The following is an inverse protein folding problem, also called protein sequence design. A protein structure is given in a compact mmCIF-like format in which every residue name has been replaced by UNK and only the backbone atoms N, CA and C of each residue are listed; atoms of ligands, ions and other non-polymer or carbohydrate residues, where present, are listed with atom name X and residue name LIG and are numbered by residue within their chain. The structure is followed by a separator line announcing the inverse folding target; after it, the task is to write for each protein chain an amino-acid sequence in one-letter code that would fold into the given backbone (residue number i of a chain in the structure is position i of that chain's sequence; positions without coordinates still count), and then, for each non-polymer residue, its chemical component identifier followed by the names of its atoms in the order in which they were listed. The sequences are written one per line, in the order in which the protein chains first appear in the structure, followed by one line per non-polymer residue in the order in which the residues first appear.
data_IF_470282873334
#
_entry.id   IF_470282873334
#
_cell.length_a   1.000
_cell.length_b   1.000
_cell.length_c   1.000
_cell.angle_alpha   90.00
_cell.angle_beta   90.00
_cell.angle_gamma   90.00
#
_symmetry.space_group_name_H-M   'P 1'
#
loop_
_entity.id
_entity.type
_entity.pdbx_description
1 polymer ?
#
# COMPACT_ATOMS: atom_id res chain seq x y z
N UNK A 1 -24.58 -15.86 17.06
CA UNK A 1 -24.41 -16.31 15.69
C UNK A 1 -24.97 -17.90 15.75
N UNK A 2 -25.01 -18.26 14.86
CA UNK A 2 -24.69 -19.84 14.38
C UNK A 2 -23.75 -20.28 14.10
N UNK A 3 -23.14 -21.20 14.04
CA UNK A 3 -21.72 -21.75 13.22
C UNK A 3 -21.40 -21.31 11.94
N UNK A 4 -22.49 -21.54 10.91
CA UNK A 4 -22.39 -20.43 10.02
C UNK A 4 -22.43 -19.64 9.26
N UNK A 5 -23.14 -18.55 10.26
CA UNK A 5 -22.72 -16.76 10.29
C UNK A 5 -21.13 -16.58 10.73
N UNK A 6 -20.59 -17.06 11.60
CA UNK A 6 -19.14 -17.66 12.32
C UNK A 6 -18.07 -17.62 11.34
N UNK A 7 -18.18 -18.89 10.52
CA UNK A 7 -17.27 -19.47 9.08
C UNK A 7 -17.36 -18.23 8.14
N UNK A 8 -18.42 -17.74 7.85
CA UNK A 8 -18.56 -16.82 6.94
C UNK A 8 -17.95 -15.33 7.17
N UNK A 9 -18.41 -15.10 8.71
CA UNK A 9 -17.38 -13.76 8.75
C UNK A 9 -16.15 -14.08 8.80
N UNK A 10 -15.60 -15.11 9.88
CA UNK A 10 -13.94 -15.25 9.28
C UNK A 10 -13.19 -15.22 8.16
N UNK A 11 -14.03 -16.13 6.84
CA UNK A 11 -13.91 -15.89 5.66
C UNK A 11 -13.95 -14.68 5.10
N UNK A 12 -14.97 -14.01 4.96
CA UNK A 12 -14.88 -12.85 4.93
C UNK A 12 -13.81 -11.46 5.07
N UNK A 13 -13.51 -11.93 6.77
CA UNK A 13 -12.74 -11.25 7.05
C UNK A 13 -11.19 -11.57 6.68
N UNK A 14 -11.12 -12.75 6.55
CA UNK A 14 -9.83 -13.37 6.22
C UNK A 14 -9.39 -12.99 4.50
N UNK A 15 -10.78 -13.34 3.50
CA UNK A 15 -10.17 -12.56 2.64
C UNK A 15 -10.03 -10.88 2.28
N UNK A 16 -10.36 -10.42 3.49
CA UNK A 16 -10.40 -8.88 3.24
C UNK A 16 -8.82 -8.48 3.81
N UNK A 17 -8.50 -9.09 5.08
CA UNK A 17 -6.97 -9.25 4.92
C UNK A 17 -6.03 -9.80 4.20
N UNK A 18 -6.14 -10.66 3.77
CA UNK A 18 -5.38 -11.24 3.01
C UNK A 18 -5.37 -10.59 1.23
N UNK A 19 -6.52 -9.88 1.21
CA UNK A 19 -6.52 -8.80 -0.16
C UNK A 19 -5.59 -7.85 0.16
N UNK A 20 -5.57 -6.79 1.42
CA UNK A 20 -4.22 -5.93 1.78
C UNK A 20 -3.20 -6.75 1.32
N UNK A 21 -2.61 -7.46 1.78
CA UNK A 21 -1.55 -8.57 1.72
C UNK A 21 -1.23 -8.50 0.34
N UNK A 22 -2.04 -9.49 -0.05
CA UNK A 22 -1.92 -9.73 -1.51
C UNK A 22 -1.63 -7.94 -2.63
N UNK A 23 -1.94 -7.01 -2.42
CA UNK A 23 -1.96 -5.84 -2.77
C UNK A 23 0.01 -5.20 -2.22
N UNK A 24 0.44 -5.24 -1.22
CA UNK A 24 1.64 -5.63 -0.77
C UNK A 24 2.40 -6.40 -1.45
N UNK A 25 2.13 -7.34 -1.35
CA UNK A 25 2.71 -8.34 -1.90
C UNK A 25 3.39 -8.82 -3.53
N UNK A 26 2.50 -7.85 -4.17
CA UNK A 26 2.01 -7.53 -5.44
C UNK A 26 3.18 -6.67 -5.74
N UNK A 27 3.06 -5.59 -5.47
CA UNK A 27 4.06 -4.73 -5.85
C UNK A 27 5.69 -4.91 -4.99
N UNK A 28 5.77 -5.70 -4.03
CA UNK A 28 7.13 -6.60 -3.90
C UNK A 28 7.30 -7.09 -4.27
N UNK A 29 6.76 -8.12 -5.31
CA UNK A 29 7.11 -8.82 -6.15
C UNK A 29 7.74 -8.45 -7.62
N UNK A 30 6.83 -7.42 -8.04
CA UNK A 30 6.83 -6.50 -9.04
C UNK A 30 8.38 -5.82 -9.59
N UNK A 31 8.85 -5.73 -8.29
CA UNK A 31 9.91 -4.83 -7.93
C UNK A 31 11.63 -5.74 -8.11
N UNK A 32 10.96 -6.72 -7.15
CA UNK A 32 11.93 -7.89 -7.14
C UNK A 32 12.31 -8.71 -8.34
N UNK A 33 11.01 -9.19 -9.05
CA UNK A 33 11.18 -9.69 -10.40
C UNK A 33 12.13 -8.24 -11.51
N UNK A 34 11.41 -7.26 -11.25
CA UNK A 34 11.77 -6.03 -12.16
C UNK A 34 13.85 -6.49 -12.25
N UNK A 35 14.28 -6.18 -10.61
CA UNK A 35 15.02 -5.32 -10.17
C UNK A 35 16.56 -6.48 -10.07
N UNK A 36 15.78 -7.38 -9.65
CA UNK A 36 16.61 -8.71 -8.97
C UNK A 36 17.00 -8.23 -7.12
N UNK A 37 16.34 -7.25 -6.47
CA UNK A 37 17.14 -6.53 -5.66
C UNK A 37 15.35 -6.77 -4.67
N UNK A 38 15.95 -7.41 -3.58
CA UNK A 38 15.05 -7.29 -2.02
C UNK A 38 15.44 -5.72 -1.24
N UNK A 39 13.73 -5.16 -1.77
CA UNK A 39 13.93 -3.64 -1.15
C UNK A 39 13.43 -3.66 0.41
N UNK A 40 14.00 -3.60 1.44
CA UNK A 40 13.58 -3.67 2.85
C UNK A 40 12.89 -2.27 2.92
N UNK A 41 12.85 -1.39 2.27
CA UNK A 41 11.84 0.10 2.65
C UNK A 41 10.73 -0.12 1.94
N UNK A 42 9.69 -1.53 1.03
CA UNK A 42 8.87 -1.51 0.62
C UNK A 42 7.48 -1.03 1.55
N UNK A 43 7.97 -1.51 2.99
CA UNK A 43 6.78 -1.01 3.68
C UNK A 43 6.70 0.42 4.29
N UNK A 44 7.65 0.94 4.28
CA UNK A 44 8.09 1.90 3.78
C UNK A 44 7.05 3.33 3.06
N UNK A 45 6.86 2.50 1.73
CA UNK A 45 6.29 3.27 0.62
C UNK A 45 4.82 3.08 0.82
N UNK A 46 4.32 1.85 1.36
CA UNK A 46 2.83 1.98 2.32
C UNK A 46 2.81 3.11 2.94
N UNK A 47 3.48 3.16 3.89
CA UNK A 47 3.40 4.19 5.12
C UNK A 47 3.36 5.57 4.62
N UNK A 48 4.38 6.28 3.56
CA UNK A 48 4.46 7.42 2.67
C UNK A 48 2.89 7.64 2.17
N UNK A 49 2.47 5.99 1.51
CA UNK A 49 1.17 6.60 0.71
C UNK A 49 0.25 6.92 1.50
N UNK A 50 -0.24 6.54 2.89
CA UNK A 50 -0.87 6.37 3.96
C UNK A 50 -1.06 7.81 4.30
N UNK A 51 0.19 8.16 4.75
CA UNK A 51 0.66 8.94 5.44
C UNK A 51 0.46 10.96 4.69
N UNK A 52 0.94 10.46 3.48
CA UNK A 52 0.70 11.43 2.40
C UNK A 52 -0.85 11.55 2.07
N UNK A 53 -1.69 10.62 1.87
CA UNK A 53 -3.25 10.69 1.95
C UNK A 53 -3.73 11.43 3.18
N UNK A 54 -3.40 10.87 4.57
CA UNK A 54 -3.38 11.90 5.30
C UNK A 54 -3.52 13.42 5.33
N UNK A 55 -2.25 13.62 4.96
CA UNK A 55 -1.82 15.12 5.19
C UNK A 55 -2.72 15.74 4.53
N UNK A 56 -2.89 15.07 2.27
CA UNK A 56 -3.84 15.88 2.00
C UNK A 56 -5.37 16.08 2.11
N UNK A 57 -5.89 14.97 3.29
CA UNK A 57 -7.39 14.96 3.10
C UNK A 57 -7.46 16.03 4.58
N UNK A 58 -6.59 15.80 5.94
CA UNK A 58 -6.70 16.83 6.91
C UNK A 58 -6.24 17.73 7.26
N UNK A 59 -5.14 18.27 6.07
CA UNK A 59 -4.45 19.33 6.62
C UNK A 59 -5.10 20.77 5.11
N UNK A 60 -5.08 19.92 3.77
CA UNK A 60 -6.04 20.59 2.66
C UNK A 60 -7.49 19.88 2.11
N UNK A 61 -8.25 19.74 3.37
CA UNK A 61 -9.54 19.17 2.89
C UNK A 61 -9.93 18.43 1.74
N UNK A 62 -9.03 18.32 0.53
CA UNK A 62 -9.31 17.54 -0.19
C UNK A 62 -10.07 16.07 0.07
N UNK A 63 -10.95 15.67 -0.92
CA UNK A 63 -11.60 14.53 -1.18
C UNK A 63 -10.85 12.72 -1.08
N UNK A 64 -11.16 11.95 -0.22
CA UNK A 64 -10.34 11.11 0.26
C UNK A 64 -9.86 10.32 -0.73
N UNK A 65 -10.74 10.99 -2.10
CA UNK A 65 -10.21 9.74 -3.38
C UNK A 65 -9.19 10.51 -3.66
N UNK A 66 -9.19 11.88 -4.27
CA UNK A 66 -8.12 13.41 -4.61
C UNK A 66 -7.08 12.78 -3.53
N UNK A 67 -6.70 12.46 -2.65
CA UNK A 67 -5.78 12.65 -1.54
C UNK A 67 -5.60 11.25 -1.51
N UNK A 68 -5.67 9.99 -2.23
CA UNK A 68 -5.53 9.13 -2.33
C UNK A 68 -4.74 8.96 -3.48
N UNK A 69 -5.48 9.88 -4.53
CA UNK A 69 -4.66 9.91 -6.08
C UNK A 69 -3.14 10.42 -5.93
N UNK A 70 -3.14 11.74 -5.07
CA UNK A 70 -2.33 12.75 -5.03
C UNK A 70 -1.08 11.90 -4.39
N UNK A 71 -1.25 11.11 -3.06
CA UNK A 71 -0.42 10.15 -2.85
C UNK A 71 0.23 8.85 -3.39
N UNK A 72 -0.52 8.81 -4.27
CA UNK A 72 0.09 7.29 -5.55
C UNK A 72 1.26 8.57 -6.29
N UNK A 73 0.50 9.71 -7.08
CA UNK A 73 1.80 9.99 -7.55
C UNK A 73 3.16 10.89 -6.85
N UNK A 74 2.85 11.10 -5.93
CA UNK A 74 4.05 11.71 -4.53
C UNK A 74 4.82 10.63 -4.40
N UNK A 75 4.34 9.16 -3.95
CA UNK A 75 5.06 8.38 -3.73
C UNK A 75 5.70 7.96 -4.75
N UNK A 76 4.88 7.35 -5.77
CA UNK A 76 5.92 7.03 -7.63
C UNK A 76 6.74 8.00 -7.70
N UNK A 77 6.90 9.46 -7.57
CA UNK A 77 8.10 10.20 -7.53
C UNK A 77 8.76 10.09 -6.56
N UNK A 78 8.58 10.24 -5.57
CA UNK A 78 9.70 9.25 -4.53
C UNK A 78 10.48 7.98 -5.01
N UNK A 79 9.43 7.10 -5.03
CA UNK A 79 10.35 5.90 -6.04
C UNK A 79 11.24 5.77 -7.15
N UNK A 80 10.83 6.78 -7.74
CA UNK A 80 11.84 7.25 -8.80
C UNK A 80 13.19 7.83 -8.44
N UNK A 81 12.78 8.71 -7.57
CA UNK A 81 14.20 9.89 -6.70
C UNK A 81 15.31 8.31 -6.80
N UNK A 82 13.97 7.78 -5.12
CA UNK A 82 15.08 6.62 -4.47
C UNK A 82 15.46 5.38 -5.72
N UNK A 83 15.27 5.08 -6.76
CA UNK A 83 15.93 4.18 -7.56
C UNK A 83 17.08 4.98 -8.04
N UNK A 84 16.59 6.23 -8.62
CA UNK A 84 17.65 7.43 -9.34
C UNK A 84 19.03 7.25 -8.53
N UNK A 85 18.79 7.88 -7.28
CA UNK A 85 19.62 8.44 -6.27
C UNK A 85 20.62 7.43 -5.24
N UNK A 86 19.75 6.15 -5.33
CA UNK A 86 20.30 5.21 -4.22
C UNK A 86 20.75 4.11 -4.59
N UNK A 87 20.03 3.67 -5.58
CA UNK A 87 19.69 2.21 -6.18
C UNK A 87 21.29 2.42 -7.37
N UNK A 88 20.40 3.04 -8.48
CA UNK A 88 20.57 3.43 -9.87
C UNK A 88 22.48 3.74 -9.95
N UNK A 89 22.27 4.92 -8.52
CA UNK A 89 24.15 5.07 -8.18
C UNK A 89 25.11 4.30 -8.05
N UNK A 90 24.68 3.13 -7.94
CA UNK A 90 25.79 2.09 -7.15
C UNK A 90 26.07 1.38 -8.54
N UNK A 91 27.71 1.03 -8.45
CA UNK A 91 28.57 0.24 -9.47
C UNK A 91 28.76 -0.75 -8.92
N UNK A 92 27.99 -1.91 -9.85
CA UNK A 92 27.91 -3.35 -9.24
C UNK A 92 27.59 -3.04 -7.98
N UNK A 93 26.76 -3.08 -7.37
CA UNK A 93 26.93 -3.61 -5.81
C UNK A 93 26.41 -5.26 -5.49
N UNK A 94 27.09 -5.67 -4.18
CA UNK A 94 26.63 -6.93 -4.03
C UNK A 94 25.24 -6.62 -3.68
N UNK A 95 24.46 -7.98 -3.38
CA UNK A 95 23.21 -8.18 -2.63
C UNK A 95 22.80 -7.10 -1.13
N UNK A 96 24.26 -7.51 -0.55
CA UNK A 96 24.13 -7.02 1.24
C UNK A 96 24.75 -5.61 0.98
N UNK A 97 25.60 -4.79 0.33
CA UNK A 97 24.98 -3.29 -0.38
C UNK A 97 23.75 -3.16 -0.17
N UNK A 98 23.37 -3.53 -1.49
CA UNK A 98 21.33 -3.11 -1.91
C UNK A 98 20.73 -2.92 -0.45
N UNK A 99 20.75 -4.24 0.20
CA UNK A 99 20.16 -4.61 1.86
C UNK A 99 20.39 -3.78 2.70
N UNK A 100 21.89 -2.72 3.18
CA UNK A 100 22.19 -1.91 3.87
C UNK A 100 21.50 -0.76 3.18
N UNK A 101 21.57 -0.42 1.47
CA UNK A 101 21.54 1.07 1.48
C UNK A 101 19.51 1.06 1.80
N UNK A 102 18.57 0.02 1.35
CA UNK A 102 17.72 -0.05 1.58
C UNK A 102 17.00 -0.11 3.02
N UNK A 103 17.29 -0.56 4.12
CA UNK A 103 17.78 -0.08 4.97
C UNK A 103 17.69 1.02 5.86
N UNK A 104 18.71 1.69 5.20
CA UNK A 104 19.40 3.07 5.48
C UNK A 104 17.99 3.71 4.83
N UNK A 105 17.58 3.87 3.67
CA UNK A 105 16.44 4.52 3.03
C UNK A 105 15.01 4.43 4.19
N UNK A 106 14.91 2.88 4.67
CA UNK A 106 13.97 2.93 5.80
C UNK A 106 13.77 3.88 6.61
N UNK A 107 15.30 3.76 7.39
CA UNK A 107 15.17 4.94 8.63
C UNK A 107 14.89 6.53 8.14
N UNK A 108 15.82 6.59 7.09
CA UNK A 108 15.45 8.40 6.64
C UNK A 108 14.05 8.33 6.00
N UNK A 109 13.35 7.37 6.03
CA UNK A 109 11.66 7.93 5.59
C UNK A 109 10.64 7.57 6.62
N UNK A 110 11.48 6.81 7.60
CA UNK A 110 10.27 7.21 9.47
C UNK A 110 11.04 8.31 9.83
N UNK A 111 12.21 8.47 9.61
CA UNK A 111 12.52 9.72 10.10
C UNK A 111 11.86 11.23 9.61
N UNK A 112 12.18 10.87 8.39
CA UNK A 112 11.49 12.55 7.72
C UNK A 112 9.79 12.85 8.11
N UNK A 113 9.39 11.37 7.98
CA UNK A 113 8.07 11.05 8.57
C UNK A 113 7.39 11.56 10.03
N UNK A 114 8.37 11.34 10.48
CA UNK A 114 8.28 11.33 12.28
C UNK A 114 8.98 12.99 12.15
N UNK A 115 9.47 13.64 11.85
CA UNK A 115 9.96 15.02 11.54
C UNK A 115 8.85 15.77 10.81
N UNK A 116 8.09 15.41 10.26
CA UNK A 116 7.50 16.59 9.65
C UNK A 116 5.95 16.16 10.08
N UNK A 117 5.44 14.81 10.26
CA UNK A 117 3.58 14.40 11.38
C UNK A 117 4.20 14.19 12.17
N UNK A 118 5.42 13.97 12.68
CA UNK A 118 5.35 13.19 14.25
C UNK A 118 5.17 12.09 14.64
N UNK A 119 4.89 11.52 15.89
CA UNK A 119 4.86 9.91 15.75
C UNK A 119 3.61 9.18 16.08
N UNK A 120 2.71 10.40 15.88
CA UNK A 120 1.00 10.03 16.39
C UNK A 120 0.33 8.58 15.12
N UNK A 121 -0.49 8.07 15.33
CA UNK A 121 -1.16 6.81 14.42
C UNK A 121 -2.30 8.01 13.99
N UNK A 122 -2.15 8.09 12.59
CA UNK A 122 -3.28 8.38 11.60
C UNK A 122 -4.41 7.81 11.05
N UNK A 123 -5.51 7.84 11.03
CA UNK A 123 -6.51 7.33 10.37
C UNK A 123 -7.60 7.69 9.42
N UNK A 124 -7.37 7.47 8.38
CA UNK A 124 -8.74 8.09 7.46
C UNK A 124 -9.86 7.69 7.30
N UNK A 125 -10.72 8.13 7.25
CA UNK A 125 -12.39 7.80 7.46
C UNK A 125 -12.64 7.16 6.13
N UNK A 126 -13.34 6.10 6.55
CA UNK A 126 -14.02 5.09 5.50
C UNK A 126 -14.43 5.82 4.24
N UNK A 127 -14.30 5.14 2.59
CA UNK A 127 -14.66 6.16 1.55
C UNK A 127 -16.03 5.66 1.83
N UNK A 128 -17.41 5.03 2.05
CA UNK A 128 -18.41 4.82 1.78
C UNK A 128 -18.99 4.80 3.08
N UNK A 129 -18.53 5.74 4.18
CA UNK A 129 -18.71 5.88 5.76
C UNK A 129 -18.62 3.95 6.74
N UNK A 130 -19.34 3.93 8.09
CA UNK A 130 -18.86 3.13 9.11
C UNK A 130 -19.86 2.22 8.65
N UNK A 131 -21.10 2.24 8.67
CA UNK A 131 -21.94 1.75 8.45
C UNK A 131 -21.97 -0.14 8.01
N UNK A 132 -21.97 -0.94 8.72
CA UNK A 132 -22.15 -2.18 8.81
C UNK A 132 -22.80 -3.13 7.69
N UNK A 133 -22.75 -3.58 6.43
CA UNK A 133 -23.56 -4.15 5.99
C UNK A 133 -23.77 -5.59 6.33
N UNK A 134 -24.69 -6.18 6.94
CA UNK A 134 -24.95 -7.46 7.12
C UNK A 134 -25.71 -8.16 5.73
N UNK A 135 -24.86 -9.70 5.89
CA UNK A 135 -24.88 -10.99 4.85
C UNK A 135 -25.11 -11.77 5.87
N UNK A 136 -26.11 -12.64 5.32
CA UNK A 136 -26.12 -14.15 6.03
C UNK A 136 -25.80 -14.36 7.25
N UNK A 137 -26.15 -13.46 7.95
CA UNK A 137 -25.61 -12.64 9.67
C UNK A 137 -23.92 -12.83 9.85
N UNK A 138 -23.07 -12.68 8.60
CA UNK A 138 -21.94 -11.99 9.20
C UNK A 138 -21.94 -10.60 8.35
N UNK A 139 -20.86 -9.91 9.10
CA UNK A 139 -20.68 -8.16 9.13
C UNK A 139 -19.69 -8.10 8.01
N UNK A 140 -19.84 -7.06 7.11
CA UNK A 140 -18.93 -6.48 6.43
C UNK A 140 -18.85 -4.98 6.28
N UNK A 141 -17.73 -4.84 6.96
CA UNK A 141 -17.39 -3.10 6.20
C UNK A 141 -17.54 -2.97 4.72
N UNK A 142 -17.84 -1.19 4.76
CA UNK A 142 -18.09 -1.26 3.29
C UNK A 142 -16.36 -0.38 2.88
N UNK A 143 -15.32 -0.72 3.88
CA UNK A 143 -14.11 -0.13 3.16
C UNK A 143 -13.70 -1.15 2.82
N UNK A 144 -14.27 -2.91 3.41
CA UNK A 144 -13.62 -4.39 2.91
C UNK A 144 -14.23 -4.36 1.06
N UNK A 145 -15.27 -4.03 1.01
CA UNK A 145 -15.35 -3.89 -0.52
C UNK A 145 -14.55 -3.05 -1.42
N UNK A 146 -13.84 -1.55 -0.80
CA UNK A 146 -13.13 -1.00 -1.68
C UNK A 146 -12.02 -1.59 -1.59
N UNK A 147 -11.25 -2.32 -1.23
CA UNK A 147 -10.02 -3.46 -0.49
C UNK A 147 -10.11 -4.26 -2.10
N UNK A 148 -11.38 -4.87 -1.70
CA UNK A 148 -11.71 -5.97 -2.78
C UNK A 148 -11.40 -5.39 -4.34
N UNK A 149 -12.29 -4.33 -4.55
CA UNK A 149 -12.43 -3.42 -5.55
C UNK A 149 -10.91 -2.63 -6.57
N UNK A 150 -10.36 -2.48 -5.40
CA UNK A 150 -8.57 -2.02 -5.85
C UNK A 150 -7.90 -3.27 -6.03
N UNK A 151 -7.99 -4.56 -5.15
CA UNK A 151 -6.84 -5.57 -5.72
C UNK A 151 -7.62 -5.96 -6.96
N UNK A 152 -8.66 -5.55 -7.16
CA UNK A 152 -9.24 -6.78 -8.61
C UNK A 152 -8.81 -6.01 -9.61
N UNK A 153 -8.71 -4.46 -9.49
CA UNK A 153 -8.59 -3.38 -10.50
C UNK A 153 -7.24 -3.58 -10.48
N UNK A 154 -5.82 -3.52 -9.68
CA UNK A 154 -4.56 -3.90 -9.89
C UNK A 154 -4.56 -5.18 -10.95
N UNK A 155 -4.64 -5.88 -9.83
CA UNK A 155 -4.73 -7.49 -10.54
C UNK A 155 -5.03 -7.36 -12.49
N UNK A 156 -6.33 -7.20 -12.39
CA UNK A 156 -6.65 -7.04 -13.82
C UNK A 156 -5.88 -5.83 -14.82
N UNK A 157 -5.50 -4.88 -14.56
CA UNK A 157 -4.70 -3.15 -14.79
C UNK A 157 -3.27 -4.61 -15.33
N UNK A 158 -2.58 -5.22 -14.12
CA UNK A 158 -1.58 -5.80 -14.52
C UNK A 158 -1.75 -6.89 -15.54
N UNK A 159 -2.36 -7.95 -15.51
CA UNK A 159 -2.76 -8.95 -15.93
C UNK A 159 -2.86 -8.53 -17.42
N UNK A 160 -3.97 -7.23 -17.76
CA UNK A 160 -3.70 -6.31 -19.31
C UNK A 160 -2.51 -6.25 -19.77
N UNK A 161 -1.47 -5.11 -18.64
CA UNK A 161 -0.46 -5.40 -19.20
C UNK A 161 0.44 -6.15 -19.90
N UNK A 162 0.66 -7.30 -18.97
CA UNK A 162 1.54 -8.47 -19.28
C UNK A 162 1.03 -9.07 -20.57
N UNK A 163 -0.24 -9.47 -20.00
CA UNK A 163 -0.68 -10.39 -21.64
C UNK A 163 -0.71 -9.77 -22.73
N UNK A 164 -1.52 -8.31 -23.09
CA UNK A 164 -1.97 -7.61 -23.96
C UNK A 164 -0.72 -6.70 -24.44
N UNK A 165 0.37 -7.32 -24.76
CA UNK A 165 1.78 -6.43 -25.14
C UNK A 165 1.41 -5.16 -25.69
N UNK A 166 1.56 -3.96 -25.11
CA UNK A 166 1.15 -2.99 -26.20
C UNK A 166 2.77 -2.38 -26.49
#
# INVERSE_FOLDING_TARGET
MNLGAQLLQYTLSGITIGSLYAMVAIGFNIIYNATGIINFAQGDFVMLGGMTAVYFHNSLHMSLLLSGLVAVVIVTVIGILFERFAISSLKSPSIITLIVVTIAASILFKGGVMFIWGKDVYVLPSFSGDDPIRLLGATIMPQSIWILGFLALIVSALALFFNFKI
#
